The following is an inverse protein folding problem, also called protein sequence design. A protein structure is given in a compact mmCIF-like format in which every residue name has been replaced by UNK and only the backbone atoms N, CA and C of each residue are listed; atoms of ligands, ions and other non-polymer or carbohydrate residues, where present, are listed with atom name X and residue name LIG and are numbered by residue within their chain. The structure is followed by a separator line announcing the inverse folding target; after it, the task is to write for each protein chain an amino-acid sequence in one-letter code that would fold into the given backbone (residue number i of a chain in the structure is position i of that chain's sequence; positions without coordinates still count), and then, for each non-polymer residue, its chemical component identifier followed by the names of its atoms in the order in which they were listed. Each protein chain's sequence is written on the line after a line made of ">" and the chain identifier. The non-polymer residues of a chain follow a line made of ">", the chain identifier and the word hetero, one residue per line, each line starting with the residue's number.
data_IF_879319396640
#
_entry.id   IF_879319396640
#
_cell.length_a   1.000
_cell.length_b   1.000
_cell.length_c   1.000
_cell.angle_alpha   90.00
_cell.angle_beta   90.00
_cell.angle_gamma   90.00
#
_symmetry.space_group_name_H-M   'P 1'
#
loop_
_entity.id
_entity.type
_entity.pdbx_description
1 polymer ?
#
# COMPACT_ATOMS: atom_id res chain seq x y z
N UNK A 1 -15.38 16.07 -6.46
CA UNK A 1 -15.13 17.39 -7.72
C UNK A 1 -17.41 17.17 -7.63
N UNK A 2 -17.44 18.24 -7.49
CA UNK A 2 -19.13 18.23 -7.84
C UNK A 2 -19.69 18.19 -9.09
N UNK A 3 -19.53 16.77 -10.09
CA UNK A 3 -20.07 16.73 -11.45
C UNK A 3 -21.56 16.64 -11.35
N UNK A 4 -22.32 17.73 -11.59
CA UNK A 4 -23.68 18.04 -11.06
C UNK A 4 -24.37 18.39 -12.29
N UNK A 5 -24.08 17.30 -13.54
CA UNK A 5 -25.06 17.29 -14.63
C UNK A 5 -25.28 16.17 -15.29
N UNK A 6 -25.70 14.98 -14.26
CA UNK A 6 -26.67 14.18 -14.67
C UNK A 6 -27.89 14.31 -14.01
N UNK A 7 -28.43 14.33 -15.64
CA UNK A 7 -29.85 14.58 -15.41
C UNK A 7 -30.84 13.35 -15.02
N UNK A 8 -30.51 12.56 -13.95
CA UNK A 8 -31.10 11.41 -13.75
C UNK A 8 -32.87 11.61 -13.39
N UNK A 9 -33.52 11.00 -14.10
CA UNK A 9 -34.81 10.97 -13.70
C UNK A 9 -35.34 10.23 -12.81
N UNK A 10 -34.33 9.77 -11.78
CA UNK A 10 -34.69 9.09 -10.17
C UNK A 10 -34.28 9.68 -9.18
N UNK A 11 -35.09 10.02 -8.27
CA UNK A 11 -34.48 11.34 -7.29
C UNK A 11 -32.93 10.37 -6.53
N UNK A 12 -32.23 11.73 -6.42
CA UNK A 12 -31.04 10.85 -5.31
C UNK A 12 -31.05 10.52 -4.03
N UNK A 13 -30.25 9.93 -3.29
CA UNK A 13 -30.29 9.00 -2.30
C UNK A 13 -29.97 9.64 -1.01
N UNK A 14 -29.25 11.39 -1.16
CA UNK A 14 -29.41 12.13 -0.20
C UNK A 14 -30.74 13.18 -0.43
N UNK A 15 -31.52 13.20 -1.01
CA UNK A 15 -32.70 13.57 -0.50
C UNK A 15 -33.99 12.57 -0.19
N UNK A 16 -33.84 11.34 -0.28
CA UNK A 16 -34.47 10.59 0.31
C UNK A 16 -34.22 10.55 1.69
N UNK A 17 -32.79 10.38 2.15
CA UNK A 17 -32.02 10.38 3.63
C UNK A 17 -32.77 11.86 4.32
N UNK A 18 -32.92 12.78 3.95
CA UNK A 18 -33.34 13.60 4.18
C UNK A 18 -34.90 13.98 4.26
N UNK A 19 -35.50 13.20 3.67
CA UNK A 19 -36.84 13.44 3.52
C UNK A 19 -37.11 12.35 4.99
N UNK A 20 -36.55 11.26 5.01
CA UNK A 20 -36.47 10.47 6.22
C UNK A 20 -36.71 10.98 7.55
N UNK A 21 -35.26 12.12 7.80
CA UNK A 21 -35.13 12.72 9.15
C UNK A 21 -37.08 14.01 9.13
N UNK A 22 -37.85 14.02 8.22
CA UNK A 22 -38.61 15.05 8.84
C UNK A 22 -40.05 14.56 8.91
N UNK A 23 -40.15 13.26 8.49
CA UNK A 23 -41.30 12.23 9.30
C UNK A 23 -41.78 12.54 10.54
N UNK A 24 -43.35 12.46 10.72
CA UNK A 24 -43.70 12.35 12.38
C UNK A 24 -43.12 10.97 13.47
N UNK A 25 -42.92 11.16 14.27
CA UNK A 25 -42.19 9.97 15.08
C UNK A 25 -43.07 8.89 15.33
N UNK A 26 -43.49 8.36 14.60
CA UNK A 26 -44.69 7.10 15.00
C UNK A 26 -43.68 6.15 15.40
N UNK A 27 -44.12 5.29 16.48
CA UNK A 27 -43.60 3.79 17.06
C UNK A 27 -42.90 3.45 15.32
N UNK A 28 -43.32 3.11 14.19
CA UNK A 28 -43.24 2.40 13.01
C UNK A 28 -42.34 3.15 12.29
N UNK A 29 -42.20 4.62 12.52
CA UNK A 29 -41.14 5.44 11.89
C UNK A 29 -39.28 5.39 12.82
N UNK A 30 -39.71 5.07 14.02
CA UNK A 30 -38.76 4.83 15.16
C UNK A 30 -38.31 3.47 15.06
N UNK A 31 -38.52 2.84 14.28
CA UNK A 31 -38.06 1.26 13.95
C UNK A 31 -37.10 0.96 13.40
N UNK A 32 -35.97 0.07 13.91
CA UNK A 32 -34.75 -0.22 12.78
C UNK A 32 -35.51 -0.50 10.84
N UNK A 33 -36.49 -1.58 11.42
CA UNK A 33 -36.89 -1.99 10.37
C UNK A 33 -37.62 -0.75 8.74
N UNK A 34 -37.90 0.33 9.70
CA UNK A 34 -38.15 1.59 8.71
C UNK A 34 -36.80 1.94 8.14
N UNK A 35 -35.72 2.55 8.87
CA UNK A 35 -34.87 2.78 8.45
C UNK A 35 -33.72 2.93 6.89
N UNK A 36 -33.89 3.72 6.10
CA UNK A 36 -33.06 3.28 4.98
C UNK A 36 -31.60 2.21 4.65
N UNK A 37 -31.84 1.14 4.49
CA UNK A 37 -30.54 0.32 4.24
C UNK A 37 -29.70 1.04 3.84
N UNK A 38 -28.77 1.81 2.92
CA UNK A 38 -28.38 2.53 2.64
C UNK A 38 -27.38 3.03 3.83
N UNK A 39 -28.09 3.85 4.82
CA UNK A 39 -27.89 4.61 5.73
C UNK A 39 -28.27 4.18 7.40
N UNK A 40 -28.44 2.47 7.17
CA UNK A 40 -27.95 2.19 8.64
C UNK A 40 -27.03 1.19 8.59
N UNK A 41 -26.61 1.69 9.41
CA UNK A 41 -25.16 1.18 9.99
C UNK A 41 -25.25 -0.23 10.64
N UNK A 42 -26.12 -0.23 11.20
CA UNK A 42 -26.56 -1.80 12.15
C UNK A 42 -26.76 -2.77 11.20
N UNK A 43 -27.36 -2.72 10.00
CA UNK A 43 -27.38 -3.39 9.14
C UNK A 43 -26.57 -3.55 7.71
N UNK A 44 -25.81 -2.64 7.66
CA UNK A 44 -24.41 -2.78 7.32
C UNK A 44 -23.21 -3.35 7.72
N UNK A 45 -23.40 -3.20 9.21
CA UNK A 45 -22.65 -4.07 10.04
C UNK A 45 -22.58 -5.83 9.86
N UNK A 46 -23.77 -6.30 9.54
CA UNK A 46 -23.82 -7.83 10.20
C UNK A 46 -22.95 -8.30 8.85
N UNK A 47 -23.31 -9.71 9.35
CA UNK A 47 -22.23 -10.37 8.80
C UNK A 47 -22.60 -10.50 7.38
N UNK A 48 -24.00 -11.05 6.61
CA UNK A 48 -24.33 -11.33 5.71
C UNK A 48 -24.15 -10.28 4.69
N UNK A 49 -23.84 -8.82 4.89
CA UNK A 49 -23.73 -8.01 4.22
C UNK A 49 -21.51 -7.68 4.59
N UNK A 50 -21.21 -8.45 4.97
CA UNK A 50 -19.39 -8.93 4.53
C UNK A 50 -19.09 -8.42 2.75
N UNK A 51 -19.93 -9.03 2.10
CA UNK A 51 -19.64 -8.74 0.51
C UNK A 51 -19.64 -7.17 0.15
N UNK A 52 -20.64 -6.00 0.47
CA UNK A 52 -20.71 -5.37 -0.03
C UNK A 52 -19.98 -4.02 0.87
N UNK A 53 -19.10 -4.48 2.70
CA UNK A 53 -18.50 -3.93 2.96
C UNK A 53 -17.12 -3.81 1.97
N UNK A 54 -16.63 -5.60 1.85
CA UNK A 54 -15.64 -5.96 0.94
C UNK A 54 -15.94 -5.18 -0.27
N UNK A 55 -16.53 -4.71 -0.75
CA UNK A 55 -16.73 -3.46 -2.32
C UNK A 55 -16.26 -2.40 -1.64
N UNK A 56 -17.05 -2.23 -0.83
CA UNK A 56 -16.66 -0.33 -0.27
C UNK A 56 -14.85 -0.44 -0.55
N UNK A 57 -14.18 -1.17 0.27
CA UNK A 57 -12.68 -1.08 0.99
C UNK A 57 -11.93 -1.06 -0.73
N UNK A 58 -12.53 -2.02 -1.60
CA UNK A 58 -12.40 -2.27 -2.86
C UNK A 58 -12.32 -0.80 -3.42
N UNK A 59 -13.47 -0.19 -3.35
CA UNK A 59 -13.87 0.92 -4.08
C UNK A 59 -13.66 2.19 -3.79
N UNK A 60 -13.67 2.56 -2.62
CA UNK A 60 -13.19 3.51 -1.97
C UNK A 60 -12.05 3.93 -2.37
N UNK A 61 -10.84 2.93 -1.73
CA UNK A 61 -8.81 3.96 -2.41
C UNK A 61 -9.02 3.93 -4.03
N UNK A 62 -9.73 3.24 -4.67
CA UNK A 62 -10.14 3.14 -5.87
C UNK A 62 -10.02 4.63 -6.58
N UNK A 63 -11.56 4.84 -5.68
CA UNK A 63 -12.33 6.30 -6.48
C UNK A 63 -11.26 7.43 -6.69
N UNK A 64 -11.10 7.64 -5.13
CA UNK A 64 -10.16 8.74 -4.55
C UNK A 64 -8.97 8.87 -4.96
N UNK A 65 -7.88 7.76 -5.27
CA UNK A 65 -7.01 8.13 -5.93
C UNK A 65 -7.24 8.48 -7.15
N UNK A 66 -7.77 8.15 -8.24
CA UNK A 66 -7.86 8.19 -9.34
C UNK A 66 -8.76 9.61 -9.73
N UNK A 67 -9.72 10.14 -8.77
CA UNK A 67 -9.96 11.29 -8.49
C UNK A 67 -8.55 12.58 -8.08
N UNK A 68 -7.78 11.73 -7.65
CA UNK A 68 -6.55 12.64 -6.93
C UNK A 68 -5.19 12.38 -8.53
N UNK A 69 -6.28 11.63 -9.40
CA UNK A 69 -5.16 11.45 -10.77
C UNK A 69 -3.71 11.00 -10.29
N UNK A 70 -3.81 9.85 -9.39
CA UNK A 70 -2.28 8.94 -9.11
C UNK A 70 -2.91 7.15 -10.32
N UNK A 71 -1.72 7.36 -11.10
CA UNK A 71 -1.46 6.71 -12.41
C UNK A 71 -0.70 5.97 -12.16
N UNK A 72 0.38 5.45 -11.05
CA UNK A 72 0.96 4.69 -10.68
C UNK A 72 1.53 5.03 -9.35
N UNK A 73 1.99 3.73 -8.63
CA UNK A 73 2.77 3.91 -7.73
C UNK A 73 4.27 3.67 -7.08
N UNK A 74 5.14 3.66 -6.10
CA UNK A 74 6.52 3.00 -5.80
C UNK A 74 5.81 2.52 -4.47
N UNK A 75 5.88 1.22 -3.91
CA UNK A 75 5.58 0.53 -2.87
C UNK A 75 6.81 0.29 -2.47
N UNK A 76 6.76 0.72 -1.20
CA UNK A 76 7.35 0.61 0.40
C UNK A 76 7.12 -0.27 1.15
N UNK A 77 8.30 -1.59 1.64
CA UNK A 77 7.90 -2.10 2.81
C UNK A 77 8.64 -1.99 3.61
N UNK A 78 8.69 -2.30 5.29
CA UNK A 78 9.60 -2.51 5.91
C UNK A 78 9.26 -2.30 7.68
N UNK A 79 10.06 -2.63 8.25
CA UNK A 79 10.27 -2.69 9.72
C UNK A 79 9.71 -1.21 10.31
N UNK A 80 8.46 -1.16 10.75
CA UNK A 80 7.61 -0.35 11.70
C UNK A 80 8.33 0.07 13.00
N UNK A 81 9.14 -0.65 13.29
CA UNK A 81 10.03 -0.78 14.57
C UNK A 81 11.23 0.28 14.50
N UNK A 82 11.73 0.17 12.98
CA UNK A 82 13.18 0.87 12.75
C UNK A 82 12.67 2.49 12.80
N UNK A 83 14.31 2.83 13.75
CA UNK A 83 13.62 4.23 14.43
C UNK A 83 14.74 4.83 13.26
N UNK A 84 13.76 6.03 13.63
CA UNK A 84 14.68 7.17 12.61
C UNK A 84 15.95 7.64 13.44
N UNK A 85 17.00 8.19 12.39
CA UNK A 85 18.75 8.24 13.04
C UNK A 85 18.72 9.00 14.34
N UNK A 86 17.67 9.74 14.85
CA UNK A 86 17.61 10.91 15.83
C UNK A 86 17.61 10.03 16.67
N UNK A 87 16.44 8.92 16.99
CA UNK A 87 16.00 8.53 18.06
C UNK A 87 16.57 6.76 17.79
N UNK A 88 17.82 6.58 17.40
CA UNK A 88 18.57 5.34 17.16
C UNK A 88 19.08 5.01 18.83
N UNK A 89 19.13 5.27 19.58
CA UNK A 89 19.58 5.13 20.91
C UNK A 89 18.24 4.36 21.21
N UNK A 90 16.88 4.71 21.46
CA UNK A 90 15.92 4.18 21.74
C UNK A 90 15.86 3.02 21.56
N UNK A 91 16.43 2.29 20.47
CA UNK A 91 15.79 0.79 20.04
C UNK A 91 16.13 -0.32 21.18
N UNK A 92 15.16 -1.05 20.71
CA UNK A 92 15.07 -2.40 21.41
C UNK A 92 16.33 -2.91 21.35
N UNK A 93 17.30 -2.65 20.39
CA UNK A 93 18.34 -3.95 20.51
C UNK A 93 19.37 -2.94 19.43
N UNK A 94 20.83 -3.71 19.73
CA UNK A 94 21.92 -3.23 19.04
C UNK A 94 21.67 -3.05 17.45
N UNK A 95 21.14 -4.23 17.12
CA UNK A 95 20.95 -4.57 15.61
C UNK A 95 19.79 -3.80 14.92
N UNK A 96 18.58 -3.52 15.77
CA UNK A 96 17.49 -2.70 15.45
C UNK A 96 17.89 -1.43 15.44
N UNK A 97 18.86 -0.74 16.30
CA UNK A 97 19.61 0.49 16.09
C UNK A 97 20.62 0.50 15.10
N UNK A 98 21.08 -0.13 14.46
CA UNK A 98 22.19 -0.68 13.14
C UNK A 98 21.30 -0.51 12.03
N UNK A 99 19.63 -0.96 11.55
CA UNK A 99 18.37 -0.65 10.84
C UNK A 99 18.65 0.59 10.79
N UNK A 100 18.48 1.69 11.28
CA UNK A 100 18.06 2.99 11.53
C UNK A 100 18.68 3.97 10.06
N UNK A 101 19.79 3.45 9.72
CA UNK A 101 20.29 3.75 8.19
C UNK A 101 19.24 3.08 6.62
N UNK A 102 18.82 2.23 7.00
CA UNK A 102 17.33 2.47 6.01
C UNK A 102 16.38 3.40 6.31
N UNK A 103 15.60 4.17 7.23
CA UNK A 103 15.25 4.72 7.29
C UNK A 103 15.62 5.90 6.65
N UNK A 104 16.90 6.00 6.70
CA UNK A 104 17.56 7.41 5.87
C UNK A 104 17.17 6.77 4.10
N UNK A 105 18.02 5.78 4.17
CA UNK A 105 17.65 5.58 2.42
C UNK A 105 16.54 4.97 2.06
N UNK A 106 15.47 4.63 2.71
CA UNK A 106 13.77 4.35 2.44
C UNK A 106 13.87 6.21 2.55
N UNK A 107 13.67 7.10 3.15
CA UNK A 107 13.63 8.61 3.29
C UNK A 107 14.49 9.02 1.58
N UNK A 108 15.31 8.65 1.24
CA UNK A 108 16.49 9.45 0.21
C UNK A 108 15.46 8.93 -1.01
N UNK A 109 15.43 7.75 -0.94
CA UNK A 109 15.11 6.83 -2.20
C UNK A 109 13.90 7.16 -2.48
N UNK A 110 12.54 8.03 -1.49
CA UNK A 110 11.59 8.21 -1.61
C UNK A 110 11.32 9.96 -2.39
N UNK A 111 12.59 10.52 -1.65
CA UNK A 111 12.70 12.10 -2.35
C UNK A 111 12.89 11.50 -3.86
N UNK A 112 13.91 11.29 -4.11
CA UNK A 112 14.64 11.09 -5.54
C UNK A 112 13.73 10.70 -6.59
N UNK A 113 12.49 9.55 -6.03
CA UNK A 113 11.74 9.08 -6.88
C UNK A 113 10.46 10.04 -7.07
N UNK A 114 10.31 10.94 -5.83
CA UNK A 114 9.29 11.98 -5.74
C UNK A 114 9.53 13.18 -6.86
N UNK A 115 10.84 13.75 -6.65
CA UNK A 115 11.16 14.98 -7.48
C UNK A 115 11.38 14.33 -8.92
N UNK A 116 11.60 13.41 -9.05
CA UNK A 116 11.74 12.91 -10.73
C UNK A 116 10.32 13.10 -10.87
N UNK A 117 9.12 12.63 -10.20
CA UNK A 117 7.55 12.45 -10.70
C UNK A 117 6.76 13.67 -10.87
N UNK A 118 7.27 14.82 -9.43
CA UNK A 118 6.72 16.02 -9.40
C UNK A 118 7.26 16.55 -10.82
N UNK A 119 8.61 16.54 -11.22
CA UNK A 119 8.85 16.94 -12.78
C UNK A 119 8.65 16.30 -13.80
N UNK A 120 7.56 15.53 -13.88
CA UNK A 120 7.30 14.73 -14.93
C UNK A 120 5.30 15.25 -14.39
N UNK A 121 4.92 15.77 -13.45
CA UNK A 121 3.72 16.07 -13.30
C UNK A 121 2.89 15.80 -12.06
N UNK A 122 3.77 14.80 -11.00
CA UNK A 122 3.29 14.50 -10.41
C UNK A 122 2.12 13.17 -10.33
N UNK A 123 2.16 12.88 -10.80
CA UNK A 123 1.09 11.66 -11.31
C UNK A 123 1.22 10.40 -11.37
N UNK A 124 2.69 10.06 -11.47
CA UNK A 124 3.29 8.56 -11.49
C UNK A 124 4.03 8.36 -10.31
N UNK A 125 4.48 7.24 -10.12
CA UNK A 125 5.34 7.09 -9.08
C UNK A 125 5.25 7.66 -8.17
N UNK A 126 3.81 7.71 -7.57
CA UNK A 126 3.31 8.33 -6.17
C UNK A 126 3.91 7.68 -4.61
N UNK A 127 4.56 7.89 -4.52
CA UNK A 127 5.04 6.39 -3.09
C UNK A 127 3.84 6.11 -2.13
N UNK A 128 3.60 4.97 -2.17
CA UNK A 128 2.54 4.20 -1.18
C UNK A 128 3.47 3.21 0.04
N UNK A 129 2.80 3.69 0.76
CA UNK A 129 3.15 2.60 2.33
C UNK A 129 2.28 2.23 2.76
N UNK A 130 2.22 1.10 4.34
CA UNK A 130 0.89 1.12 5.37
C UNK A 130 0.84 2.20 6.04
N UNK A 131 1.51 3.80 6.32
CA UNK A 131 0.93 4.50 6.27
C UNK A 131 1.81 4.88 7.55
N UNK A 132 2.07 3.46 8.79
CA UNK A 132 2.58 3.64 9.88
C UNK A 132 4.12 4.37 10.05
N UNK A 133 4.39 3.92 11.29
CA UNK A 133 6.03 4.34 11.51
C UNK A 133 6.83 3.80 11.11
N UNK A 134 8.11 4.18 11.32
CA UNK A 134 9.97 3.80 10.52
C UNK A 134 9.76 3.65 9.26
N UNK A 135 10.47 2.64 8.34
CA UNK A 135 10.67 2.72 6.81
C UNK A 135 9.24 3.49 6.23
N UNK A 136 7.96 2.80 6.74
CA UNK A 136 6.77 3.67 6.09
C UNK A 136 6.75 5.08 6.10
N UNK A 137 6.85 5.59 7.66
CA UNK A 137 6.92 7.16 7.65
C UNK A 137 7.92 7.78 6.76
N UNK A 138 9.55 7.16 6.90
CA UNK A 138 10.23 7.74 6.11
C UNK A 138 9.81 7.70 4.32
N UNK A 139 9.21 6.55 3.93
CA UNK A 139 8.83 6.74 2.81
C UNK A 139 7.65 8.35 2.61
N UNK A 140 6.65 8.10 3.50
CA UNK A 140 5.85 9.09 3.25
C UNK A 140 6.67 10.51 3.58
N UNK A 141 7.91 10.48 3.94
CA UNK A 141 8.54 12.07 4.94
C UNK A 141 9.09 12.32 3.22
N UNK A 142 10.22 11.39 2.86
CA UNK A 142 10.54 11.61 1.48
C UNK A 142 9.68 12.25 0.55
N UNK A 143 9.06 12.06 0.19
CA UNK A 143 8.06 12.37 -0.52
C UNK A 143 7.30 13.68 -0.01
N UNK A 144 7.20 14.04 0.60
CA UNK A 144 6.68 15.31 1.88
C UNK A 144 7.49 16.64 1.30
N UNK A 145 8.98 15.73 1.72
CA UNK A 145 10.33 16.89 1.53
C UNK A 145 10.29 17.45 -0.08
N UNK A 146 10.12 16.91 -0.78
CA UNK A 146 10.19 16.51 -2.00
C UNK A 146 8.84 17.34 -2.54
N UNK A 147 8.14 17.94 -1.66
CA UNK A 147 6.57 18.51 -1.98
C UNK A 147 5.84 18.10 -2.86
N UNK A 148 5.63 16.73 -2.77
CA UNK A 148 4.62 15.28 -3.58
C UNK A 148 3.93 14.83 -2.74
N UNK A 149 2.78 14.20 -2.95
CA UNK A 149 1.94 13.34 -2.91
C UNK A 149 2.24 12.26 -2.27
N UNK A 150 1.70 11.51 -1.06
CA UNK A 150 2.41 10.34 -0.63
C UNK A 150 0.99 9.80 -0.16
N UNK A 151 0.85 8.23 -0.25
CA UNK A 151 -0.28 7.52 0.12
C UNK A 151 -0.03 7.00 1.23
N UNK A 152 -0.88 6.71 2.38
CA UNK A 152 -1.29 5.84 4.03
C UNK A 152 -2.24 4.82 3.36
N UNK A 153 -1.77 3.71 3.35
CA UNK A 153 -2.71 1.85 3.02
C UNK A 153 -3.16 2.19 4.68
N UNK A 154 -3.62 2.57 6.01
CA UNK A 154 -3.21 2.28 7.22
C UNK A 154 -4.10 0.70 6.99
N UNK A 155 -3.99 -0.12 8.24
CA UNK A 155 -5.73 -0.99 8.69
C UNK A 155 -5.76 -1.00 9.99
N UNK A 156 -6.76 -1.48 10.41
CA UNK A 156 -7.36 -1.28 12.15
C UNK A 156 -6.43 -2.75 12.72
N UNK A 157 -5.98 -1.86 13.58
CA UNK A 157 -5.24 -2.81 14.39
C UNK A 157 -5.49 -2.81 15.88
N UNK A 158 -6.10 -3.87 16.94
CA UNK A 158 -6.18 -3.40 18.53
C UNK A 158 -5.05 -2.46 19.11
N UNK A 159 -4.03 -1.83 18.75
CA UNK A 159 -3.25 -0.98 18.85
C UNK A 159 -3.42 -0.27 18.22
N UNK A 160 -4.18 1.01 18.19
CA UNK A 160 -4.28 2.27 17.24
C UNK A 160 -3.14 2.54 16.99
N UNK A 161 -2.25 3.04 15.76
CA UNK A 161 -1.55 3.65 15.30
C UNK A 161 -2.25 5.10 14.27
N UNK A 162 -2.14 6.16 15.04
CA UNK A 162 -2.66 7.07 14.07
C UNK A 162 -1.35 6.95 12.58
N UNK A 163 -1.63 6.97 11.45
CA UNK A 163 -1.62 7.45 10.78
C UNK A 163 -0.18 8.58 10.82
N UNK A 164 0.60 8.42 10.32
CA UNK A 164 1.87 8.91 10.05
C UNK A 164 1.81 10.25 9.59
N UNK A 165 2.55 11.60 10.04
CA UNK A 165 1.96 12.67 9.80
C UNK A 165 2.34 13.52 8.31
N UNK A 166 3.06 12.55 7.45
CA UNK A 166 4.05 12.92 6.26
C UNK A 166 2.77 12.37 5.13
N UNK A 167 2.02 11.34 5.04
CA UNK A 167 0.68 11.18 4.20
C UNK A 167 -0.11 12.09 3.86
N UNK A 168 -0.16 12.20 2.93
CA UNK A 168 -0.95 13.39 1.93
C UNK A 168 -2.67 13.10 2.54
N UNK A 169 -3.31 14.70 3.56
CA UNK A 169 -4.06 13.91 4.31
C UNK A 169 -6.33 13.21 3.16
N UNK A 170 -6.04 13.63 2.26
CA UNK A 170 -6.50 13.22 1.32
C UNK A 170 -6.17 11.59 0.40
N UNK A 171 -5.45 11.21 0.60
CA UNK A 171 -4.50 9.91 0.57
C UNK A 171 -4.39 9.10 1.65
N UNK A 172 -5.43 9.16 3.11
CA UNK A 172 -4.84 8.58 4.06
C UNK A 172 -5.91 7.46 4.18
N UNK A 173 -6.06 6.19 3.67
CA UNK A 173 -6.62 4.82 3.51
C UNK A 173 -6.76 3.91 5.12
N UNK A 174 -8.30 4.04 5.02
CA UNK A 174 -7.98 2.82 6.49
C UNK A 174 -8.59 1.65 6.25
N UNK A 175 -7.70 0.34 6.13
CA UNK A 175 -8.33 -0.65 5.70
C UNK A 175 -8.83 -1.57 7.18
N UNK A 176 -10.22 -2.47 7.03
CA UNK A 176 -10.35 -3.61 7.82
C UNK A 176 -10.08 -4.59 7.47
N UNK A 177 -9.90 -5.38 6.31
CA UNK A 177 -9.42 -6.28 5.44
C UNK A 177 -8.19 -6.00 5.15
N UNK A 178 -7.42 -7.31 5.93
CA UNK A 178 -6.00 -7.18 5.17
C UNK A 178 -5.39 -7.40 3.75
N UNK A 179 -6.60 -8.49 2.93
CA UNK A 179 -6.39 -8.92 1.65
C UNK A 179 -6.78 -7.88 0.84
N UNK A 180 -7.80 -7.11 0.89
CA UNK A 180 -8.04 -5.68 -0.25
C UNK A 180 -6.95 -4.85 -0.03
N UNK A 181 -5.98 -4.17 0.81
CA UNK A 181 -5.49 -3.67 1.42
C UNK A 181 -4.16 -3.98 0.78
N UNK A 182 -3.74 -5.12 0.54
CA UNK A 182 -2.44 -6.11 0.08
C UNK A 182 -2.46 -5.87 -2.28
N UNK A 183 -4.59 -6.11 -2.67
CA UNK A 183 -4.59 -5.53 -3.43
C UNK A 183 -3.99 -4.27 -4.05
N UNK A 184 -4.84 -3.60 -3.01
CA UNK A 184 -4.26 -1.78 -3.02
C UNK A 184 -2.89 -1.68 -3.63
N UNK A 185 -2.31 -1.72 -2.56
CA UNK A 185 -0.29 -1.98 -2.91
C UNK A 185 -0.03 -2.44 -4.61
N UNK A 186 -0.68 -3.48 -5.05
CA UNK A 186 -0.07 -3.71 -5.82
C UNK A 186 -0.63 -3.52 -7.30
N UNK A 187 -2.10 -3.28 -7.40
CA UNK A 187 -3.40 -2.62 -8.64
C UNK A 187 -2.08 -1.15 -9.42
N UNK A 188 -1.53 -0.85 -8.89
CA UNK A 188 -0.94 0.67 -9.44
C UNK A 188 0.61 0.40 -9.25
N UNK A 189 1.18 -0.50 -9.08
CA UNK A 189 2.18 -0.29 -8.87
C UNK A 189 3.34 -0.82 -9.55
N UNK A 190 4.39 0.62 -9.96
CA UNK A 190 5.21 0.01 -11.11
C UNK A 190 6.60 -0.02 -10.62
N UNK A 191 6.96 0.04 -9.04
CA UNK A 191 7.80 -1.22 -8.49
C UNK A 191 7.73 -1.36 -7.05
N UNK A 192 8.06 -2.38 -6.51
CA UNK A 192 8.20 -2.58 -5.07
C UNK A 192 9.87 -2.80 -4.21
N UNK A 193 9.70 -1.77 -3.46
CA UNK A 193 11.38 -1.78 -2.51
C UNK A 193 10.86 -2.39 -1.07
N UNK A 194 11.42 -3.15 -0.80
CA UNK A 194 11.42 -3.93 0.66
C UNK A 194 12.60 -3.52 1.40
N UNK A 195 12.31 -3.03 2.61
CA UNK A 195 13.47 -2.52 3.31
C UNK A 195 13.36 -3.71 4.67
N UNK A 196 14.40 -3.77 5.46
CA UNK A 196 14.39 -4.38 6.41
C UNK A 196 12.97 -4.48 7.16
N UNK A 197 12.33 -5.66 7.75
CA UNK A 197 11.27 -5.79 8.35
C UNK A 197 10.87 -7.05 9.12
N UNK A 198 10.08 -7.27 9.52
CA UNK A 198 9.13 -8.18 10.07
C UNK A 198 8.32 -8.92 9.49
N UNK A 199 7.31 -9.79 10.33
CA UNK A 199 6.04 -10.80 9.26
C UNK A 199 5.33 -10.00 8.36
N UNK A 200 4.59 -8.75 8.47
CA UNK A 200 4.49 -7.91 7.84
C UNK A 200 4.79 -7.58 6.32
N UNK A 201 6.16 -7.41 6.58
CA UNK A 201 7.34 -7.00 5.57
C UNK A 201 7.50 -8.56 4.51
N UNK A 202 7.48 -9.49 5.66
CA UNK A 202 8.06 -10.83 4.33
C UNK A 202 6.29 -11.32 3.84
N UNK A 203 5.16 -10.88 4.80
CA UNK A 203 4.07 -11.47 4.17
C UNK A 203 3.98 -10.99 2.84
N UNK A 204 3.71 -9.48 2.60
CA UNK A 204 4.05 -8.71 1.89
C UNK A 204 5.01 -8.72 0.18
N UNK A 205 6.30 -9.42 0.79
CA UNK A 205 7.27 -9.86 -0.38
C UNK A 205 7.41 -10.99 -0.66
N UNK A 206 6.62 -12.13 0.20
CA UNK A 206 6.47 -12.99 -0.47
C UNK A 206 5.04 -13.37 -1.60
N UNK A 207 4.58 -12.77 -0.77
CA UNK A 207 2.77 -12.74 -2.08
C UNK A 207 3.14 -11.94 -2.96
N UNK A 208 3.80 -10.74 -2.98
CA UNK A 208 4.18 -10.26 -3.85
C UNK A 208 4.91 -10.92 -5.18
N UNK A 209 5.75 -11.72 -4.87
CA UNK A 209 6.78 -12.50 -5.89
C UNK A 209 6.11 -13.99 -6.08
N UNK A 210 5.11 -14.23 -5.13
CA UNK A 210 4.42 -15.46 -5.61
C UNK A 210 2.94 -14.77 -6.87
N UNK A 211 3.00 -13.80 -6.84
CA UNK A 211 1.82 -12.94 -7.76
C UNK A 211 3.17 -12.69 -9.25
N UNK A 212 3.74 -12.43 -9.38
CA UNK A 212 4.75 -11.67 -10.05
C UNK A 212 5.19 -13.55 -10.83
N UNK A 213 5.75 -14.45 -10.20
CA UNK A 213 6.21 -15.87 -10.14
C UNK A 213 4.90 -16.43 -11.20
N UNK A 214 3.94 -16.20 -10.64
CA UNK A 214 2.64 -16.75 -11.24
C UNK A 214 2.12 -16.48 -12.51
N UNK A 215 2.50 -15.11 -12.89
CA UNK A 215 2.02 -14.76 -13.35
C UNK A 215 0.71 -13.74 -13.99
N UNK A 216 0.27 -13.81 -12.59
CA UNK A 216 -0.64 -13.03 -12.12
C UNK A 216 -0.62 -11.73 -11.84
N UNK A 217 0.80 -11.04 -11.89
CA UNK A 217 1.38 -9.74 -11.58
C UNK A 217 1.82 -9.82 -13.33
N UNK A 218 2.16 -8.40 -13.42
CA UNK A 218 3.41 -7.50 -14.72
C UNK A 218 4.20 -8.06 -13.39
N UNK A 219 5.55 -8.31 -14.30
CA UNK A 219 6.70 -7.96 -13.53
C UNK A 219 7.14 -6.10 -13.01
N UNK A 220 7.54 -6.30 -12.17
CA UNK A 220 7.79 -5.04 -11.66
C UNK A 220 9.36 -4.85 -11.30
N UNK A 221 9.84 -3.78 -11.70
CA UNK A 221 11.25 -3.79 -10.35
C UNK A 221 11.11 -4.23 -8.88
N UNK A 222 11.80 -5.04 -8.74
CA UNK A 222 11.64 -5.54 -6.63
C UNK A 222 12.50 -5.83 -6.36
N UNK A 223 12.96 -4.47 -5.22
CA UNK A 223 13.92 -4.53 -4.75
C UNK A 223 14.19 -4.55 -3.47
N UNK A 224 14.97 -5.08 -2.72
CA UNK A 224 15.46 -6.16 -1.54
C UNK A 224 16.85 -4.72 -1.00
N UNK A 225 16.34 -4.11 -0.43
CA UNK A 225 17.61 -3.15 0.17
C UNK A 225 18.60 -3.81 1.73
N UNK A 226 19.31 -4.06 1.72
CA UNK A 226 20.17 -4.63 2.29
C UNK A 226 20.54 -6.32 2.81
N UNK A 227 21.27 -6.34 1.58
CA UNK A 227 21.72 -8.23 1.11
C UNK A 227 21.99 -8.55 2.64
N UNK A 228 22.90 -8.30 3.11
CA UNK A 228 23.04 -9.13 4.44
C UNK A 228 22.20 -9.95 5.47
N UNK A 229 21.21 -8.30 5.86
CA UNK A 229 19.92 -8.65 6.23
C UNK A 229 18.80 -10.08 5.89
N UNK A 230 18.97 -10.06 4.36
CA UNK A 230 17.97 -10.91 4.25
C UNK A 230 18.51 -12.00 3.69
N UNK A 231 19.82 -12.66 3.21
CA UNK A 231 20.69 -13.54 3.13
C UNK A 231 21.20 -14.47 4.36
N UNK A 232 20.91 -13.56 5.77
CA UNK A 232 20.69 -14.13 6.77
C UNK A 232 19.37 -14.80 7.44
N UNK A 233 18.50 -14.27 7.21
CA UNK A 233 16.98 -14.63 7.10
C UNK A 233 16.65 -15.80 6.66
N UNK A 234 17.00 -15.61 4.99
CA UNK A 234 16.37 -16.62 4.31
C UNK A 234 17.46 -17.16 2.87
N UNK A 235 17.57 -18.58 3.01
CA UNK A 235 18.37 -19.01 2.21
C UNK A 235 17.55 -19.38 0.82
N UNK A 236 17.97 -18.52 -0.39
CA UNK A 236 17.14 -18.44 -1.84
C UNK A 236 17.87 -19.93 -2.31
N UNK A 237 19.47 -19.85 -2.33
CA UNK A 237 19.42 -21.15 -3.20
C UNK A 237 19.09 -22.45 -2.47
N UNK A 238 19.06 -22.62 -1.16
CA UNK A 238 18.63 -23.46 -0.54
C UNK A 238 16.35 -24.29 -1.47
N UNK A 239 16.09 -22.83 -1.50
CA UNK A 239 14.89 -23.14 -1.97
C UNK A 239 15.05 -23.24 -3.28
N UNK A 240 15.53 -23.18 -4.35
CA UNK A 240 15.58 -23.65 -5.37
C UNK A 240 16.55 -24.93 -5.70
N UNK A 241 17.63 -25.56 -5.13
CA UNK A 241 17.81 -26.46 -5.13
C UNK A 241 17.23 -27.61 -3.99
N UNK A 242 15.90 -27.46 -3.17
CA UNK A 242 14.95 -28.27 -2.33
C UNK A 242 13.99 -28.35 -4.09
N UNK A 243 13.95 -27.48 -5.17
CA UNK A 243 13.39 -27.46 -6.80
C UNK A 243 11.71 -26.97 -6.07
N UNK A 244 11.58 -25.82 -4.67
CA UNK A 244 10.51 -25.20 -4.19
C UNK A 244 10.03 -23.61 -5.30
N UNK A 245 11.15 -23.44 -5.96
CA UNK A 245 11.35 -22.57 -6.75
C UNK A 245 12.04 -22.95 -7.61
N UNK A 246 12.09 -22.15 -8.93
CA UNK A 246 13.15 -22.15 -10.06
C UNK A 246 14.42 -21.44 -10.08
N UNK A 247 15.49 -21.44 -10.23
CA UNK A 247 16.61 -20.75 -10.60
C UNK A 247 16.35 -19.30 -11.22
N UNK A 248 15.23 -19.45 -12.17
CA UNK A 248 15.12 -18.01 -12.82
C UNK A 248 14.40 -17.20 -11.93
N UNK A 249 13.39 -18.05 -10.76
CA UNK A 249 12.89 -16.97 -9.98
C UNK A 249 13.86 -15.97 -9.04
N UNK A 250 14.71 -16.49 -8.71
CA UNK A 250 15.76 -15.91 -8.27
C UNK A 250 16.48 -14.40 -9.20
N UNK A 251 15.59 -14.66 -10.04
CA UNK A 251 15.83 -12.99 -10.65
C UNK A 251 14.70 -12.35 -10.85
N UNK A 252 13.48 -12.47 -9.82
CA UNK A 252 12.62 -11.87 -9.67
C UNK A 252 12.53 -10.61 -8.84
N UNK A 253 14.12 -10.68 -8.08
CA UNK A 253 14.57 -9.44 -7.05
C UNK A 253 16.33 -9.37 -7.23
N UNK A 254 16.19 -7.87 -6.94
CA UNK A 254 17.78 -7.73 -7.00
C UNK A 254 17.71 -6.98 -5.58
N UNK A 255 19.24 -6.80 -5.14
CA UNK A 255 19.39 -6.22 -3.93
C UNK A 255 19.91 -4.86 -4.02
N UNK A 256 20.06 -4.12 -3.18
CA UNK A 256 20.28 -2.49 -3.07
C UNK A 256 20.85 -2.44 -1.73
N UNK A 257 21.89 -1.08 -1.62
CA UNK A 257 22.53 -1.02 -0.52
C UNK A 257 22.17 0.75 -0.58
N UNK A 258 21.65 1.42 -1.42
CA UNK A 258 21.46 2.57 -1.70
C UNK A 258 20.49 3.45 -2.24
N UNK A 259 19.75 4.31 -2.20
CA UNK A 259 18.92 5.18 -2.73
C UNK A 259 19.34 5.21 -4.11
N UNK A 260 20.03 5.94 -4.51
CA UNK A 260 20.74 5.93 -5.69
C UNK A 260 21.11 4.57 -6.64
N UNK A 261 21.46 3.25 -6.01
CA UNK A 261 21.78 2.10 -6.75
C UNK A 261 20.10 1.52 -7.24
N UNK A 262 19.18 2.17 -6.29
CA UNK A 262 17.77 1.70 -6.18
C UNK A 262 17.31 2.15 -7.81
N UNK A 263 17.83 3.33 -7.82
CA UNK A 263 16.91 4.44 -8.55
C UNK A 263 17.58 3.83 -9.99
N UNK A 264 18.65 3.80 -10.20
CA UNK A 264 19.74 3.53 -11.45
C UNK A 264 18.79 2.04 -12.20
N UNK A 265 18.73 0.83 -10.85
CA UNK A 265 18.15 -0.22 -11.33
C UNK A 265 16.58 -0.28 -11.78
N UNK A 266 16.10 0.97 -11.25
CA UNK A 266 14.86 1.21 -11.75
C UNK A 266 14.60 1.37 -13.33
N UNK A 267 15.31 2.20 -13.58
CA UNK A 267 15.26 2.42 -15.08
C UNK A 267 15.82 1.63 -15.96
N UNK A 268 16.81 0.31 -15.55
CA UNK A 268 17.27 -0.45 -16.19
C UNK A 268 16.77 -2.17 -16.00
N UNK A 269 15.53 -1.88 -15.25
CA UNK A 269 15.16 -3.61 -15.05
C UNK A 269 14.54 -3.80 -16.34
N UNK A 270 15.00 -5.28 -16.56
CA UNK A 270 14.42 -6.33 -17.90
C UNK A 270 13.27 -6.94 -17.29
N UNK A 271 12.35 -7.19 -18.25
CA UNK A 271 11.12 -7.72 -18.16
C UNK A 271 9.89 -6.77 -17.70
N UNK A 272 10.22 -5.75 -17.38
CA UNK A 272 8.96 -4.56 -16.32
C UNK A 272 8.18 -4.31 -17.41
N UNK A 273 6.98 -4.79 -16.60
CA UNK A 273 5.50 -4.31 -17.22
C UNK A 273 5.21 -5.77 -18.47
N UNK A 274 5.92 -7.00 -18.12
CA UNK A 274 5.45 -8.53 -19.02
C UNK A 274 5.05 -8.97 -17.80
N UNK A 275 3.76 -9.81 -17.96
CA UNK A 275 3.59 -11.19 -17.71
C UNK A 275 4.16 -12.40 -17.75
N UNK A 276 4.85 -13.36 -17.21
CA UNK A 276 5.14 -14.26 -17.58
C UNK A 276 4.30 -15.62 -17.54
N UNK A 277 4.77 -15.73 -19.16
CA UNK A 277 3.83 -16.55 -19.76
C UNK A 277 3.67 -18.33 -19.75
N UNK A 278 4.57 -18.85 -18.61
CA UNK A 278 4.83 -20.28 -18.40
C UNK A 278 5.43 -19.82 -16.85
N UNK A 279 5.31 -20.74 -15.73
CA UNK A 279 6.05 -20.74 -14.59
C UNK A 279 7.16 -21.96 -14.82
N UNK A 280 8.56 -21.25 -14.76
CA UNK A 280 9.98 -21.67 -14.71
C UNK A 280 9.84 -23.28 -13.90
N UNK A 281 10.32 -24.45 -14.47
CA UNK A 281 10.22 -25.77 -13.95
C UNK A 281 9.29 -26.17 -13.77
N UNK A 282 7.79 -26.27 -14.18
CA UNK A 282 6.23 -26.73 -14.03
C UNK A 282 5.71 -26.64 -15.44
#
# INVERSE_FOLDING_TARGET
>A
MKDDNRRHPFRDSQEDREAATHIPQTPQALSSTYRLAFDDYEFLCRDELRPVRLQLELLKPELLMNEAGVNSTIVLFGGARIPEPANKDAARTRTLADLSKYYEEARTFARLMTERSVANGGLENVIVTGGGPGVMEAGNRGAADAGGKSIGLNIVLPHEQAPNEYVTPDLCFNFHYFAIRKMHFLMRAKAVCIFPGGFGTMDEMFESLTLIQTGRMEQVPFLLFGREFWERIINWEALAEAGTISEEDLKLFRYVETAEEAVELLETWEGAGEKRGSIPGR
#
